data_IF_596539619361
#
_entry.id   IF_596539619361
#
_cell.length_a   1.000
_cell.length_b   1.000
_cell.length_c   1.000
_cell.angle_alpha   90.00
_cell.angle_beta   90.00
_cell.angle_gamma   90.00
#
_symmetry.space_group_name_H-M   'P 1'
#
loop_
_entity.id
_entity.type
_entity.pdbx_description
1 polymer ?
#
# COMPACT_ATOMS: atom_id res chain seq x y z
N UNK A 1 -12.97 -10.14 -16.15
CA UNK A 1 -13.95 -10.44 -17.19
C UNK A 1 -12.98 -10.85 -18.65
N UNK A 2 -11.85 -10.37 -19.54
CA UNK A 2 -11.01 -11.74 -20.37
C UNK A 2 -10.73 -12.84 -20.06
N UNK A 3 -10.62 -13.11 -19.01
CA UNK A 3 -9.57 -14.35 -18.37
C UNK A 3 -10.77 -14.95 -17.95
N UNK A 4 -11.91 -15.05 -17.36
CA UNK A 4 -13.13 -15.68 -17.30
C UNK A 4 -14.44 -15.76 -18.66
N UNK A 5 -13.89 -14.93 -19.45
CA UNK A 5 -14.36 -15.46 -21.22
C UNK A 5 -13.66 -16.40 -21.63
N UNK A 6 -12.49 -16.68 -21.54
CA UNK A 6 -11.72 -17.78 -22.15
C UNK A 6 -11.80 -19.07 -20.91
N UNK A 7 -11.81 -18.59 -19.58
CA UNK A 7 -12.53 -19.49 -19.01
C UNK A 7 -13.46 -20.41 -19.20
N UNK A 8 -14.72 -20.16 -19.73
CA UNK A 8 -15.37 -20.34 -19.96
C UNK A 8 -15.51 -20.50 -21.65
N UNK A 9 -15.08 -20.69 -22.31
CA UNK A 9 -14.66 -20.49 -23.68
C UNK A 9 -15.52 -19.62 -24.46
N UNK A 10 -15.85 -18.96 -24.28
CA UNK A 10 -16.30 -17.42 -25.06
C UNK A 10 -15.16 -16.93 -25.19
N UNK A 11 -14.93 -17.19 -26.43
CA UNK A 11 -13.44 -16.38 -26.81
C UNK A 11 -13.79 -14.75 -27.42
N UNK A 12 -15.03 -14.87 -28.00
CA UNK A 12 -15.59 -13.66 -28.27
C UNK A 12 -15.26 -12.41 -27.56
N UNK A 13 -16.02 -12.77 -26.30
CA UNK A 13 -16.05 -12.14 -24.86
C UNK A 13 -14.68 -11.71 -24.33
N UNK A 14 -13.74 -12.74 -24.44
CA UNK A 14 -12.91 -12.74 -23.98
C UNK A 14 -11.99 -11.65 -24.79
N UNK A 15 -11.57 -11.56 -26.39
CA UNK A 15 -11.29 -10.78 -27.04
C UNK A 15 -11.53 -9.25 -26.48
N UNK A 16 -13.15 -8.55 -26.77
CA UNK A 16 -13.46 -7.69 -26.75
C UNK A 16 -13.04 -7.35 -25.68
N UNK A 17 -13.14 -7.76 -24.13
CA UNK A 17 -12.94 -7.36 -23.12
C UNK A 17 -11.53 -6.76 -22.82
N UNK A 18 -10.37 -7.95 -23.57
CA UNK A 18 -8.68 -7.60 -23.55
C UNK A 18 -8.76 -6.17 -24.61
N UNK A 19 -9.50 -6.21 -25.59
CA UNK A 19 -9.40 -4.99 -26.40
C UNK A 19 -9.71 -3.47 -25.55
N UNK A 20 -10.68 -3.61 -25.33
CA UNK A 20 -11.42 -2.40 -23.82
C UNK A 20 -10.59 -2.42 -22.99
N UNK A 21 -9.75 -3.50 -22.50
CA UNK A 21 -8.92 -3.09 -21.02
C UNK A 21 -7.26 -2.60 -21.83
N UNK A 22 -7.00 -2.75 -23.03
CA UNK A 22 -6.03 -2.04 -24.22
C UNK A 22 -6.29 -0.58 -24.35
N UNK A 23 -7.51 -0.17 -24.73
CA UNK A 23 -8.00 0.91 -24.61
C UNK A 23 -7.59 2.03 -23.18
N UNK A 24 -8.34 1.18 -21.88
CA UNK A 24 -8.61 2.06 -20.84
C UNK A 24 -7.31 1.95 -20.47
N UNK A 25 -5.97 1.33 -20.62
CA UNK A 25 -4.83 1.62 -20.49
C UNK A 25 -3.91 2.60 -20.99
N UNK A 26 -3.98 2.90 -22.33
CA UNK A 26 -3.32 3.81 -23.11
C UNK A 26 -4.28 4.88 -23.04
N UNK A 27 -5.99 5.17 -23.04
CA UNK A 27 -6.09 6.19 -22.17
C UNK A 27 -5.96 7.15 -20.78
N UNK A 28 -6.09 5.98 -19.72
CA UNK A 28 -5.18 6.24 -18.20
C UNK A 28 -3.78 6.48 -19.10
N UNK A 29 -2.84 6.44 -19.41
CA UNK A 29 -1.66 6.45 -19.35
C UNK A 29 -1.41 8.00 -19.83
N UNK A 30 -2.24 7.97 -21.24
CA UNK A 30 -2.23 9.87 -21.74
C UNK A 30 -2.82 10.68 -20.77
N UNK A 31 -4.24 10.64 -19.87
CA UNK A 31 -4.57 11.07 -19.14
C UNK A 31 -3.89 11.46 -17.55
N UNK A 32 -3.28 10.77 -17.63
CA UNK A 32 -2.40 10.55 -15.86
C UNK A 32 -0.86 10.95 -15.57
N UNK A 33 -0.39 10.49 -16.57
CA UNK A 33 0.88 10.50 -16.78
C UNK A 33 1.61 11.73 -16.90
N UNK A 34 2.46 12.14 -15.99
CA UNK A 34 3.29 13.39 -16.25
C UNK A 34 4.54 13.28 -16.27
N UNK A 35 5.23 13.04 -17.28
CA UNK A 35 6.70 12.88 -17.60
C UNK A 35 7.42 13.82 -16.91
N UNK A 36 7.30 15.17 -16.86
CA UNK A 36 7.93 16.28 -16.27
C UNK A 36 8.21 15.68 -14.79
N UNK A 37 7.42 15.50 -14.09
CA UNK A 37 7.60 15.28 -12.71
C UNK A 37 7.98 13.54 -12.50
N UNK A 38 7.71 12.80 -13.15
CA UNK A 38 7.75 11.04 -13.16
C UNK A 38 6.87 10.58 -12.45
N UNK A 39 5.39 10.44 -12.20
CA UNK A 39 4.31 10.32 -11.19
C UNK A 39 3.02 10.47 -12.06
N UNK A 40 2.11 9.76 -11.73
CA UNK A 40 0.78 10.45 -12.12
C UNK A 40 0.12 11.37 -11.48
N UNK A 41 -0.85 12.15 -12.03
CA UNK A 41 -1.17 12.78 -11.53
C UNK A 41 -2.70 12.53 -10.70
N UNK A 42 -3.26 13.45 -9.72
CA UNK A 42 -3.89 12.75 -9.13
C UNK A 42 -5.24 12.62 -9.28
N UNK A 43 -5.96 13.65 -10.22
CA UNK A 43 -6.86 13.57 -10.86
C UNK A 43 -6.56 14.77 -12.07
N UNK A 44 -7.35 14.68 -13.14
CA UNK A 44 -7.25 15.30 -14.51
C UNK A 44 -6.65 16.95 -14.15
N UNK A 45 -5.81 17.59 -14.50
CA UNK A 45 -5.07 19.01 -14.32
C UNK A 45 -4.48 18.98 -12.51
N UNK A 46 -5.06 18.15 -11.62
CA UNK A 46 -4.02 18.35 -10.37
C UNK A 46 -2.95 17.56 -10.40
N UNK A 47 -1.88 18.58 -10.09
CA UNK A 47 -0.47 17.26 -10.37
C UNK A 47 0.30 16.85 -9.25
N UNK A 48 -0.84 17.62 -8.00
CA UNK A 48 -0.37 17.71 -6.58
C UNK A 48 0.36 16.00 -6.52
N UNK A 49 0.93 15.76 -5.69
CA UNK A 49 1.96 13.88 -5.39
C UNK A 49 0.81 13.83 -4.28
N UNK A 50 0.26 12.69 -4.57
CA UNK A 50 -0.47 11.85 -3.57
C UNK A 50 -0.49 10.69 -3.51
N UNK A 51 -0.52 9.67 -2.77
CA UNK A 51 -0.35 8.03 -2.68
C UNK A 51 -1.09 7.60 -3.45
N UNK A 52 -2.33 8.28 -3.94
CA UNK A 52 -3.31 7.06 -4.63
C UNK A 52 -3.06 6.79 -5.70
N UNK A 53 -2.02 7.22 -6.51
CA UNK A 53 -1.50 6.49 -7.68
C UNK A 53 -0.33 5.33 -7.77
N UNK A 54 -0.36 5.03 -6.15
CA UNK A 54 0.27 3.44 -5.74
C UNK A 54 -0.52 2.06 -6.39
N UNK A 55 -1.91 2.80 -6.37
CA UNK A 55 -3.14 1.60 -6.67
C UNK A 55 -2.75 1.56 -8.25
N UNK A 56 -2.46 2.02 -9.50
CA UNK A 56 -2.26 1.90 -10.70
C UNK A 56 -1.31 0.59 -10.66
N UNK A 57 0.02 0.55 -9.60
CA UNK A 57 0.85 0.00 -9.85
C UNK A 57 0.27 -1.81 -8.53
N UNK A 58 -0.18 -1.32 -7.49
CA UNK A 58 -0.09 -2.55 -6.58
C UNK A 58 -1.54 -3.46 -6.75
N UNK A 59 -2.38 -2.87 -7.75
CA UNK A 59 -3.23 -4.17 -8.36
C UNK A 59 -3.21 -5.21 -8.98
N UNK A 60 -3.95 -5.95 -9.21
CA UNK A 60 -3.10 -7.48 -10.11
C UNK A 60 -2.84 -7.13 -11.95
N UNK A 61 -3.35 -5.81 -11.94
CA UNK A 61 -3.27 -5.53 -13.11
C UNK A 61 -2.87 -3.86 -13.54
N UNK A 62 -1.19 -3.99 -13.65
CA UNK A 62 -0.33 -2.60 -13.53
C UNK A 62 -0.95 -1.98 -14.56
N UNK A 63 -0.76 -0.47 -14.54
CA UNK A 63 -1.44 0.27 -15.93
C UNK A 63 -0.11 1.00 -16.07
N UNK A 64 0.81 1.09 -16.05
CA UNK A 64 1.94 1.84 -16.12
C UNK A 64 3.23 1.02 -16.81
N UNK A 65 3.79 1.63 -17.92
CA UNK A 65 5.06 0.76 -18.27
C UNK A 65 6.11 0.38 -17.05
N UNK A 66 6.87 -0.51 -17.20
CA UNK A 66 7.81 -0.67 -15.95
C UNK A 66 8.73 0.54 -15.36
N UNK A 67 9.39 1.13 -16.50
CA UNK A 67 10.15 2.56 -16.04
C UNK A 67 9.04 3.63 -15.08
N UNK A 68 7.97 3.65 -15.53
CA UNK A 68 7.05 4.11 -15.01
C UNK A 68 6.93 3.86 -13.87
N UNK A 69 6.25 2.85 -13.32
CA UNK A 69 6.57 1.97 -12.52
C UNK A 69 7.88 2.27 -11.74
N UNK A 70 8.72 2.41 -11.62
CA UNK A 70 10.33 2.68 -10.80
C UNK A 70 10.05 4.09 -10.74
N UNK A 71 9.45 5.41 -11.56
CA UNK A 71 9.64 6.52 -11.58
C UNK A 71 8.55 6.77 -9.88
N UNK A 72 7.45 6.46 -10.72
CA UNK A 72 6.18 6.47 -9.57
C UNK A 72 6.84 6.16 -7.60
N UNK A 73 7.24 4.94 -7.95
CA UNK A 73 7.77 4.28 -6.44
C UNK A 73 8.54 5.11 -5.59
N UNK A 74 9.95 5.33 -6.79
CA UNK A 74 10.61 6.52 -5.68
C UNK A 74 10.56 7.74 -5.84
N UNK A 75 9.28 8.19 -7.00
CA UNK A 75 9.48 9.77 -5.86
C UNK A 75 7.88 9.77 -4.85
N UNK A 76 7.22 9.19 -4.84
CA UNK A 76 6.34 8.41 -3.49
C UNK A 76 7.42 7.98 -1.68
N UNK A 77 8.39 7.37 -2.56
CA UNK A 77 9.91 6.70 -1.67
C UNK A 77 9.95 8.30 -1.03
N UNK A 78 10.71 9.29 -1.75
CA UNK A 78 11.41 10.47 -1.50
C UNK A 78 10.37 11.26 -0.87
N UNK A 79 9.38 11.62 -1.12
CA UNK A 79 8.40 12.32 -0.76
C UNK A 79 7.15 12.21 0.36
N UNK A 80 6.71 10.98 -0.21
CA UNK A 80 5.44 10.52 1.08
C UNK A 80 5.94 9.57 2.04
N UNK A 81 6.88 8.30 2.04
CA UNK A 81 7.03 7.39 2.86
C UNK A 81 7.57 8.14 4.32
N UNK A 82 7.05 7.82 5.27
CA UNK A 82 8.00 8.00 6.77
C UNK A 82 7.92 6.62 7.26
N UNK A 83 8.29 6.39 8.67
CA UNK A 83 8.26 5.27 9.60
C UNK A 83 6.97 4.67 9.40
N UNK A 84 6.42 5.15 9.83
CA UNK A 84 4.42 4.52 9.87
C UNK A 84 3.88 4.59 9.02
N UNK A 85 4.16 4.70 7.63
CA UNK A 85 3.68 4.92 6.50
C UNK A 85 3.59 6.33 5.57
N UNK A 86 2.60 6.33 4.98
CA UNK A 86 2.78 7.18 3.88
C UNK A 86 2.13 8.80 3.97
N UNK A 87 2.49 10.06 3.88
CA UNK A 87 1.85 11.41 3.67
C UNK A 87 0.97 10.77 2.73
N UNK A 88 0.04 12.06 2.82
CA UNK A 88 -1.09 11.74 1.92
C UNK A 88 -1.26 13.06 0.98
N UNK A 89 -0.71 13.66 1.33
CA UNK A 89 0.33 15.26 0.13
C UNK A 89 1.77 15.18 0.75
N UNK A 90 2.47 15.77 -0.28
CA UNK A 90 3.73 15.83 -0.28
C UNK A 90 4.31 17.55 0.55
N UNK A 91 5.26 17.35 1.24
CA UNK A 91 5.55 18.67 2.09
C UNK A 91 5.99 19.21 1.30
N UNK A 92 6.12 19.78 -0.34
CA UNK A 92 6.14 21.08 -0.91
C UNK A 92 5.28 21.67 -1.31
N UNK A 93 3.89 20.90 -1.62
CA UNK A 93 2.47 20.68 -2.02
C UNK A 93 1.88 22.22 -1.07
N UNK A 94 1.18 23.37 -1.64
CA UNK A 94 1.28 24.56 -1.02
C UNK A 94 -0.08 24.50 0.45
N UNK A 95 -0.92 22.92 0.14
CA UNK A 95 -1.73 22.97 1.22
C UNK A 95 -0.87 21.63 2.45
N UNK A 96 -0.05 21.80 2.26
CA UNK A 96 0.73 21.11 2.77
C UNK A 96 0.48 21.15 4.55
N UNK A 97 -0.03 20.22 5.48
CA UNK A 97 -0.20 20.65 6.69
C UNK A 97 0.63 19.13 7.82
N UNK A 98 1.84 19.48 8.18
CA UNK A 98 2.67 18.51 8.90
C UNK A 98 2.05 18.01 10.24
N UNK A 99 1.00 18.73 10.54
CA UNK A 99 0.66 17.92 12.14
C UNK A 99 -0.82 18.10 12.47
N UNK A 100 -1.08 16.80 12.74
CA UNK A 100 -2.41 16.34 13.03
C UNK A 100 -2.61 16.56 14.45
N UNK A 101 -2.80 17.86 14.61
CA UNK A 101 -3.07 18.65 16.31
C UNK A 101 -4.44 19.44 16.27
N UNK A 102 -4.78 19.52 17.12
CA UNK A 102 -6.05 21.00 17.71
C UNK A 102 -7.29 20.74 17.45
N UNK A 103 -8.30 21.24 17.62
CA UNK A 103 -9.65 21.09 17.27
C UNK A 103 -10.20 20.39 16.17
N UNK A 104 -11.26 19.57 16.59
CA UNK A 104 -12.08 19.14 14.94
C UNK A 104 -11.55 19.65 13.79
N UNK A 105 -11.88 21.32 13.60
CA UNK A 105 -11.86 21.46 12.29
C UNK A 105 -10.37 21.48 11.61
N UNK A 106 -9.13 21.35 12.75
CA UNK A 106 -7.64 21.92 12.52
C UNK A 106 -7.43 20.54 12.13
N UNK A 107 -7.87 19.60 12.52
CA UNK A 107 -7.60 18.16 12.08
C UNK A 107 -8.13 17.88 11.26
N UNK A 108 -9.56 18.04 10.85
CA UNK A 108 -10.52 17.67 9.82
C UNK A 108 -9.68 18.12 8.30
N UNK A 109 -9.14 19.53 8.42
CA UNK A 109 -8.20 20.15 7.62
C UNK A 109 -7.18 19.65 7.65
N UNK A 110 -5.85 18.64 8.51
CA UNK A 110 -4.50 18.22 8.16
C UNK A 110 -5.51 17.21 7.58
N UNK A 111 -6.30 15.90 7.89
CA UNK A 111 -6.35 14.92 7.71
C UNK A 111 -5.80 13.90 6.42
N UNK A 112 -6.13 14.79 5.65
CA UNK A 112 -5.76 14.54 3.77
C UNK A 112 -4.56 15.43 3.55
N UNK A 113 -3.95 15.89 3.86
CA UNK A 113 -3.45 17.08 3.53
C UNK A 113 -1.65 17.19 3.78
N UNK A 114 -1.60 15.90 4.27
CA UNK A 114 -0.28 15.61 5.15
C UNK A 114 0.21 14.54 5.69
N UNK A 115 -0.82 14.21 6.70
CA UNK A 115 -0.60 13.70 7.74
C UNK A 115 -0.61 12.15 6.91
N UNK A 116 -0.04 11.17 7.98
CA UNK A 116 0.51 9.76 7.49
C UNK A 116 -0.65 8.84 7.86
N UNK A 117 -0.78 7.90 7.02
CA UNK A 117 -2.00 7.29 7.33
C UNK A 117 -0.79 5.52 6.84
N UNK A 118 -0.95 4.45 8.31
CA UNK A 118 -0.58 3.64 7.99
C UNK A 118 -0.97 2.37 7.00
N UNK A 119 -1.58 2.05 7.24
CA UNK A 119 -2.72 1.47 5.90
C UNK A 119 -2.03 1.34 4.32
N UNK A 120 -1.72 2.82 4.04
CA UNK A 120 -0.88 3.40 3.12
C UNK A 120 0.26 2.30 2.73
N UNK A 121 1.14 1.92 4.02
CA UNK A 121 2.07 1.34 3.36
C UNK A 121 2.16 -0.35 2.33
N UNK A 122 0.93 -0.65 2.62
CA UNK A 122 0.30 -1.86 2.01
C UNK A 122 0.23 -1.78 0.37
N UNK A 123 -0.50 -0.81 -0.29
CA UNK A 123 -0.21 -0.44 -1.23
C UNK A 123 1.51 -0.03 -1.65
N UNK A 124 2.14 1.07 -1.01
CA UNK A 124 3.26 0.66 -1.02
C UNK A 124 4.16 -0.24 -1.59
N UNK A 125 4.18 -1.15 -0.64
CA UNK A 125 4.91 -2.41 -0.92
C UNK A 125 4.57 -3.47 -1.86
N UNK A 126 3.41 -3.22 -2.21
CA UNK A 126 3.19 -4.01 -3.27
C UNK A 126 3.19 -2.95 -4.73
N UNK A 127 3.37 -1.84 -4.85
CA UNK A 127 3.92 -0.83 -5.86
C UNK A 127 5.37 -1.54 -5.79
N UNK A 128 5.92 -1.40 -4.84
CA UNK A 128 7.34 -1.49 -5.14
C UNK A 128 8.13 -3.15 -6.02
N UNK A 129 6.77 -4.02 -5.11
CA UNK A 129 7.71 -5.32 -5.80
C UNK A 129 7.25 -5.40 -7.30
N UNK A 130 6.08 -4.79 -7.49
CA UNK A 130 5.52 -4.80 -8.93
C UNK A 130 6.40 -3.99 -9.86
N UNK A 131 7.23 -3.30 -9.03
CA UNK A 131 8.10 -1.95 -10.15
C UNK A 131 9.82 -3.12 -9.81
N UNK A 132 10.17 -3.57 -8.74
CA UNK A 132 11.61 -3.95 -8.54
C UNK A 132 11.68 -5.24 -8.49
N UNK A 133 10.75 -6.40 -8.79
CA UNK A 133 10.46 -7.98 -8.75
C UNK A 133 11.13 -8.08 -6.86
N UNK A 134 10.36 -9.54 -6.72
CA UNK A 134 10.55 -10.48 -5.63
C UNK A 134 11.87 -10.82 -5.44
N UNK A 135 12.69 -10.30 -4.72
CA UNK A 135 14.02 -10.53 -4.96
C UNK A 135 14.21 -10.91 -3.44
N UNK A 136 15.41 -11.57 -2.79
CA UNK A 136 15.50 -11.56 -1.33
C UNK A 136 15.63 -9.70 -1.28
N UNK A 137 16.59 -9.17 -1.76
CA UNK A 137 16.90 -7.73 -0.99
C UNK A 137 15.66 -6.96 -0.93
N UNK A 138 14.98 -7.24 -1.99
CA UNK A 138 13.67 -6.20 -1.99
C UNK A 138 12.68 -6.75 -1.20
N UNK A 139 12.29 -7.99 -0.81
CA UNK A 139 11.62 -8.44 0.12
C UNK A 139 12.24 -8.32 1.73
N UNK A 140 13.62 -8.04 2.07
CA UNK A 140 14.45 -8.03 3.01
C UNK A 140 13.76 -6.08 3.28
N UNK A 141 14.48 -5.19 2.22
CA UNK A 141 13.92 -4.08 2.51
C UNK A 141 12.41 -3.69 2.70
N UNK A 142 11.57 -4.07 2.17
CA UNK A 142 10.20 -4.28 2.36
C UNK A 142 10.34 -4.60 3.86
N UNK A 143 10.34 -5.90 4.48
CA UNK A 143 10.12 -6.35 5.71
C UNK A 143 10.77 -5.44 6.61
N UNK A 144 11.44 -4.26 6.74
CA UNK A 144 12.68 -3.00 7.25
C UNK A 144 11.46 -2.19 7.59
N UNK A 145 11.05 -2.04 6.70
CA UNK A 145 10.25 -1.15 7.01
C UNK A 145 8.95 -1.21 7.41
N UNK A 146 8.25 -2.21 7.90
CA UNK A 146 7.65 -2.83 9.00
C UNK A 146 7.94 -2.24 10.51
N UNK A 147 9.09 -2.17 10.75
CA UNK A 147 9.59 -2.65 11.98
C UNK A 147 9.10 -1.24 12.84
N UNK A 148 9.07 0.14 12.25
CA UNK A 148 8.47 1.10 13.27
C UNK A 148 6.86 1.00 13.58
N UNK A 149 6.30 0.22 12.90
CA UNK A 149 4.88 0.08 12.98
C UNK A 149 5.12 -1.08 14.47
N UNK A 150 5.65 -2.43 14.05
CA UNK A 150 5.80 -3.01 15.17
C UNK A 150 6.50 -2.66 16.58
N UNK A 151 7.38 -1.81 16.65
CA UNK A 151 7.70 -1.23 17.36
C UNK A 151 6.50 -0.33 18.17
N UNK A 152 5.63 0.01 17.39
CA UNK A 152 4.59 1.05 17.90
C UNK A 152 3.37 0.29 18.48
N UNK A 153 3.15 -1.36 18.50
CA UNK A 153 2.11 -2.02 18.85
C UNK A 153 2.57 -2.33 20.54
N UNK A 154 3.71 -1.72 20.96
CA UNK A 154 3.43 -1.43 22.23
C UNK A 154 4.06 -0.51 22.79
N UNK A 155 4.32 0.45 22.49
CA UNK A 155 4.23 1.84 22.39
C UNK A 155 2.42 2.71 22.95
N UNK A 156 1.66 2.57 21.97
CA UNK A 156 0.68 3.68 21.88
C UNK A 156 -0.83 2.46 21.58
N UNK A 157 -1.81 2.22 22.33
CA UNK A 157 -2.72 1.61 22.26
C UNK A 157 -2.11 0.13 22.21
N UNK A 158 -1.58 -0.75 22.93
CA UNK A 158 -0.90 -1.76 23.11
C UNK A 158 -1.93 -2.98 22.09
N UNK A 159 -0.90 -3.61 21.36
CA UNK A 159 -1.38 -4.37 19.98
C UNK A 159 -2.33 -4.19 18.52
N UNK A 160 -2.00 -2.61 18.89
CA UNK A 160 -3.00 -2.30 17.49
C UNK A 160 -2.03 -1.13 16.93
N UNK A 161 -2.07 -0.97 15.71
CA UNK A 161 -1.88 0.55 15.10
C UNK A 161 -2.53 1.68 15.21
N UNK A 162 -2.60 2.76 15.68
CA UNK A 162 -3.14 4.32 15.33
C UNK A 162 -3.52 4.89 13.82
N UNK A 163 -4.78 5.07 14.10
CA UNK A 163 -5.56 5.55 12.61
C UNK A 163 -4.35 6.37 11.95
N UNK A 164 -3.87 7.29 12.15
CA UNK A 164 -3.18 8.75 11.60
C UNK A 164 -1.84 8.77 12.88
N UNK A 165 -1.01 9.09 11.93
CA UNK A 165 0.18 10.35 12.34
C UNK A 165 0.73 10.96 12.15
N UNK A 166 0.97 12.32 12.67
CA UNK A 166 1.82 13.58 12.00
C UNK A 166 2.76 13.31 11.14
N UNK A 167 3.12 14.51 10.34
CA UNK A 167 3.56 13.72 8.69
C UNK A 167 4.84 14.41 9.01
N UNK A 168 5.54 14.99 10.53
CA UNK A 168 6.74 15.16 10.62
C UNK A 168 7.62 14.40 12.34
N UNK A 169 8.67 14.76 12.43
CA UNK A 169 9.18 14.37 13.69
C UNK A 169 8.34 15.18 14.86
N UNK A 170 8.30 14.61 15.78
CA UNK A 170 8.47 12.77 16.32
C UNK A 170 7.53 12.25 15.69
N UNK A 171 6.73 12.30 14.83
CA UNK A 171 5.69 11.47 14.05
C UNK A 171 4.06 11.14 15.12
N UNK A 172 4.11 12.07 15.99
CA UNK A 172 2.88 12.15 17.19
C UNK A 172 1.50 10.88 16.77
N UNK A 173 1.31 9.77 17.24
CA UNK A 173 -0.35 9.18 17.00
C UNK A 173 -0.79 9.86 17.19
N UNK A 174 -2.27 9.92 16.40
CA UNK A 174 -3.25 10.22 16.72
C UNK A 174 -4.79 9.49 16.11
N UNK A 175 -5.80 9.96 16.06
CA UNK A 175 -7.17 9.33 15.08
C UNK A 175 -7.46 8.70 16.29
N UNK A 176 -8.09 7.16 15.88
CA UNK A 176 -8.41 5.92 16.59
C UNK A 176 -7.45 5.71 17.04
N UNK A 177 -7.81 5.23 18.14
CA UNK A 177 -6.11 4.59 18.94
C UNK A 177 -6.14 3.01 18.29
N UNK A 178 -6.69 2.16 17.40
CA UNK A 178 -7.08 1.03 17.13
C UNK A 178 -7.25 1.04 15.60
N UNK A 179 -7.12 1.38 14.29
CA UNK A 179 -7.48 1.38 12.94
C UNK A 179 -7.55 0.10 12.66
N UNK A 180 -8.72 -0.68 11.99
CA UNK A 180 -8.55 -2.04 11.81
C UNK A 180 -8.00 -2.45 10.11
N UNK A 181 -8.21 -1.10 9.09
CA UNK A 181 -7.48 -1.54 8.22
C UNK A 181 -5.92 -1.53 7.99
N UNK A 182 -5.38 -0.52 8.47
CA UNK A 182 -3.63 -0.77 8.93
C UNK A 182 -3.62 -1.86 9.52
N UNK A 183 -4.33 -2.54 10.55
CA UNK A 183 -3.96 -4.13 11.26
C UNK A 183 -4.22 -5.06 10.38
N UNK A 184 -5.00 -4.92 9.17
CA UNK A 184 -5.41 -5.70 8.08
C UNK A 184 -4.07 -6.06 6.75
N UNK A 185 -3.81 -4.78 6.68
CA UNK A 185 -2.46 -4.25 5.68
C UNK A 185 -1.56 -4.71 6.39
N UNK A 186 -0.91 -4.90 7.69
CA UNK A 186 0.23 -5.85 8.01
C UNK A 186 -0.09 -7.02 8.17
N UNK A 187 -1.25 -7.64 8.15
CA UNK A 187 -1.39 -8.89 8.67
C UNK A 187 -1.33 -9.20 6.87
N UNK A 188 -2.14 -8.68 6.30
CA UNK A 188 -1.65 -9.36 4.50
C UNK A 188 -0.20 -9.12 4.25
N UNK A 189 0.65 -8.21 4.44
CA UNK A 189 1.75 -8.18 4.09
C UNK A 189 2.66 -9.13 4.47
N UNK A 190 2.37 -9.25 6.24
CA UNK A 190 3.03 -10.72 6.66
C UNK A 190 2.98 -12.15 6.11
N UNK A 191 1.51 -12.18 5.99
CA UNK A 191 0.91 -13.70 5.98
C UNK A 191 1.45 -13.52 4.63
N UNK A 192 0.93 -12.94 3.84
CA UNK A 192 1.05 -13.54 2.39
C UNK A 192 1.92 -12.75 1.35
N UNK A 193 1.80 -11.21 1.17
CA UNK A 193 3.10 -10.06 0.18
C UNK A 193 4.51 -10.54 0.60
N UNK A 194 4.36 -10.60 1.84
CA UNK A 194 6.30 -10.71 1.68
C UNK A 194 6.60 -12.45 2.77
N UNK A 195 5.77 -13.06 2.38
CA UNK A 195 5.89 -14.22 3.15
C UNK A 195 6.80 -14.93 2.28
N UNK A 196 8.25 -16.20 2.76
CA UNK A 196 8.83 -16.93 1.87
C UNK A 196 8.23 -17.50 0.92
N UNK A 197 8.08 -17.88 -0.06
CA UNK A 197 7.61 -18.60 -1.13
C UNK A 197 6.75 -20.29 -0.52
N UNK A 198 6.02 -20.62 -1.46
CA UNK A 198 5.45 -22.18 -1.10
C UNK A 198 5.45 -22.88 -0.23
N UNK A 199 7.05 -23.23 0.26
CA UNK A 199 7.43 -23.94 1.03
C UNK A 199 7.31 -23.44 2.32
N UNK A 200 7.43 -21.87 2.63
CA UNK A 200 7.40 -21.60 4.20
C UNK A 200 5.82 -21.68 4.63
N UNK A 201 4.50 -21.87 4.07
CA UNK A 201 3.34 -22.41 3.87
C UNK A 201 3.33 -23.52 4.79
N UNK A 202 3.81 -24.26 4.18
CA UNK A 202 3.67 -25.55 4.78
C UNK A 202 4.40 -25.94 6.13
N UNK A 203 5.15 -25.02 6.51
CA UNK A 203 6.23 -25.26 7.57
C UNK A 203 5.42 -24.06 8.75
N UNK A 204 4.92 -23.62 8.01
CA UNK A 204 3.90 -22.50 8.96
C UNK A 204 2.42 -23.60 9.82
N UNK A 205 2.00 -24.26 8.70
CA UNK A 205 0.52 -24.92 8.91
C UNK A 205 0.67 -25.72 10.07
N UNK A 206 2.28 -26.47 10.04
CA UNK A 206 2.62 -27.57 10.82
C UNK A 206 2.92 -27.05 11.78
N UNK A 207 3.64 -26.16 12.28
CA UNK A 207 3.38 -25.42 13.67
C UNK A 207 1.71 -24.47 13.86
N UNK A 208 1.30 -24.82 13.53
CA UNK A 208 -0.45 -24.07 14.37
C UNK A 208 -1.31 -25.28 14.67
N UNK A 209 -0.93 -26.14 14.42
CA UNK A 209 -1.57 -27.24 15.22
C UNK A 209 -0.88 -27.74 16.42
N UNK A 210 -1.73 -27.66 17.39
CA UNK A 210 -1.23 -28.36 18.45
C UNK A 210 -1.51 -29.49 18.24
N UNK A 211 -0.62 -30.59 19.02
CA UNK A 211 -0.92 -31.82 18.75
C UNK A 211 -1.83 -32.24 20.29
N UNK A 212 -3.06 -31.94 20.33
CA UNK A 212 -3.84 -32.85 21.41
C UNK A 212 -3.94 -34.01 20.86
N UNK A 213 -3.13 -34.76 21.53
CA UNK A 213 -3.71 -36.12 21.68
C UNK A 213 -4.75 -36.55 22.48
N UNK A 214 -5.64 -37.45 22.32
CA UNK A 214 -6.75 -37.79 23.11
C UNK A 214 -6.53 -38.49 24.25
N UNK A 215 -7.00 -37.33 25.16
CA UNK A 215 -7.22 -37.49 26.52
C UNK A 215 -7.88 -38.76 26.71
N UNK A 216 -8.04 -39.37 27.14
CA UNK A 216 -8.65 -40.67 27.77
C UNK A 216 -9.35 -40.53 29.11
N UNK A 217 -10.88 -40.06 29.34
CA UNK A 217 -11.27 -39.70 30.50
C UNK A 217 -11.89 -41.45 30.78
N UNK A 218 -11.07 -41.55 32.16
CA UNK A 218 -11.57 -42.65 32.84
C UNK A 218 -12.71 -42.08 33.75
#
# INVERSE_FOLDING_TARGET
MALWGGALGDTAAATDFAADADRVRASFEQTFWNPRRGHLDDVVGDARLRPNQLFALSLPFPLLAPEQRKSVVRVVERKLLTPFGLRTLAPDEPEYVAQYRGGPAERDGAYHQGTVWPWLLGPYVRAYLCAFGRTPETLRHCRELLRPLELHLGDSCLGTVSEVFSAEAPFAPGGAPAQAWSIAELIQLLAVDLADGPQDRSRRERKAIPAHGPESIR
#
